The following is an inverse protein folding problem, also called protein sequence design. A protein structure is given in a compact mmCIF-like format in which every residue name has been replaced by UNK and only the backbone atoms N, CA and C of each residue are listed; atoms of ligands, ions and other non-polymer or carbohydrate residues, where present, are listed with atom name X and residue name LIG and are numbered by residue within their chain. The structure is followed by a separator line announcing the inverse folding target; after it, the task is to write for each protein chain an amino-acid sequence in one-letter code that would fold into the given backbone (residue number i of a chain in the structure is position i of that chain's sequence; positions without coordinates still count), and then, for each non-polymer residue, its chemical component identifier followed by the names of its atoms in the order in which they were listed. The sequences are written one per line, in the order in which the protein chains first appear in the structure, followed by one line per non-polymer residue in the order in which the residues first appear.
data_IF_994820127070
#
_entry.id   IF_994820127070
#
_cell.length_a   1.000
_cell.length_b   1.000
_cell.length_c   1.000
_cell.angle_alpha   90.00
_cell.angle_beta   90.00
_cell.angle_gamma   90.00
#
_symmetry.space_group_name_H-M   'P 1'
#
loop_
_entity.id
_entity.type
_entity.pdbx_description
1 polymer ?
#
# COMPACT_ATOMS: atom_id res chain seq x y z
N UNK A 1 0.02 -27.75 11.24
CA UNK A 1 -0.92 -27.52 10.09
C UNK A 1 -0.29 -28.94 9.33
N UNK A 2 -0.99 -29.72 8.20
CA UNK A 2 -0.79 -31.07 7.81
C UNK A 2 0.57 -30.81 6.84
N UNK A 3 1.81 -31.22 7.25
CA UNK A 3 3.00 -31.54 6.77
C UNK A 3 3.07 -32.16 5.06
N UNK A 4 1.85 -32.55 4.67
CA UNK A 4 1.70 -32.74 3.33
C UNK A 4 1.63 -31.57 2.76
N UNK A 5 0.20 -30.41 3.05
CA UNK A 5 0.01 -29.62 2.91
C UNK A 5 0.80 -28.58 2.39
N UNK A 6 2.05 -28.62 3.96
CA UNK A 6 3.20 -27.68 3.64
C UNK A 6 3.93 -27.91 2.38
N UNK A 7 4.86 -29.17 2.66
CA UNK A 7 5.25 -29.51 1.10
C UNK A 7 4.83 -28.99 -0.42
N UNK A 8 3.36 -29.51 -0.50
CA UNK A 8 2.97 -28.73 -1.49
C UNK A 8 2.69 -27.28 -2.13
N UNK A 9 2.69 -26.56 -0.39
CA UNK A 9 2.61 -24.88 -0.86
C UNK A 9 4.52 -24.82 -1.04
N UNK A 10 5.26 -25.50 -0.19
CA UNK A 10 6.59 -24.97 -0.57
C UNK A 10 7.07 -25.24 -1.89
N UNK A 11 6.50 -26.30 -3.00
CA UNK A 11 6.71 -26.82 -4.00
C UNK A 11 6.03 -25.69 -5.02
N UNK A 12 4.70 -25.35 -4.63
CA UNK A 12 3.95 -24.60 -5.87
C UNK A 12 4.53 -23.01 -5.20
N UNK A 13 5.27 -22.40 -4.40
CA UNK A 13 6.17 -21.47 -4.55
C UNK A 13 7.28 -21.42 -5.51
N UNK A 14 8.29 -22.41 -5.36
CA UNK A 14 9.50 -22.83 -5.65
C UNK A 14 9.24 -23.34 -7.60
N UNK A 15 8.54 -23.08 -8.01
CA UNK A 15 7.61 -23.57 -8.95
C UNK A 15 7.23 -22.01 -10.36
N UNK A 16 6.26 -21.55 -9.04
CA UNK A 16 5.51 -20.74 -9.70
C UNK A 16 5.54 -19.27 -9.52
N UNK A 17 6.14 -19.20 -8.10
CA UNK A 17 5.88 -17.90 -7.31
C UNK A 17 8.07 -17.35 -7.43
N UNK A 18 8.81 -17.75 -8.04
CA UNK A 18 10.44 -17.92 -8.54
C UNK A 18 10.73 -16.77 -7.72
N UNK A 19 10.04 -15.44 -7.48
CA UNK A 19 10.13 -14.18 -7.26
C UNK A 19 10.30 -14.02 -5.27
N UNK A 20 9.73 -14.91 -4.82
CA UNK A 20 9.02 -14.68 -3.29
C UNK A 20 10.47 -15.28 -2.55
N UNK A 21 10.39 -13.90 -1.41
CA UNK A 21 11.40 -14.09 -0.34
C UNK A 21 11.08 -14.28 1.23
N UNK A 22 9.88 -14.65 1.16
CA UNK A 22 9.36 -15.33 2.14
C UNK A 22 8.23 -15.25 2.46
N UNK A 23 7.31 -15.86 3.13
CA UNK A 23 6.19 -16.42 4.36
C UNK A 23 5.58 -16.74 4.81
N UNK A 24 5.37 -16.33 5.69
CA UNK A 24 4.70 -16.14 7.23
C UNK A 24 3.08 -16.38 7.27
N UNK A 25 2.77 -17.19 7.88
CA UNK A 25 0.91 -17.53 8.32
C UNK A 25 0.51 -17.31 9.69
N UNK A 26 -0.22 -16.32 10.12
CA UNK A 26 -0.81 -16.31 11.48
C UNK A 26 -2.12 -16.84 11.50
N UNK A 27 -2.57 -17.60 12.59
CA UNK A 27 -3.61 -17.97 13.21
C UNK A 27 -4.03 -17.93 14.49
N UNK A 28 -5.14 -17.26 15.04
CA UNK A 28 -5.61 -16.82 15.92
C UNK A 28 -4.19 -16.21 16.72
N UNK A 29 -3.90 -15.59 16.39
CA UNK A 29 -2.13 -14.77 16.89
C UNK A 29 -0.75 -15.39 17.27
N UNK A 30 -1.14 -16.90 16.41
CA UNK A 30 0.09 -17.62 16.65
C UNK A 30 0.89 -18.08 15.20
N UNK A 31 2.06 -17.94 15.22
CA UNK A 31 2.63 -18.01 14.15
C UNK A 31 2.82 -19.67 14.39
N UNK A 32 1.70 -20.08 12.50
CA UNK A 32 2.06 -21.51 12.51
C UNK A 32 2.84 -22.10 11.29
N UNK A 33 2.89 -21.28 10.89
CA UNK A 33 3.74 -21.43 9.74
C UNK A 33 5.22 -19.85 9.52
N UNK A 34 6.38 -20.13 9.23
CA UNK A 34 7.09 -19.55 8.89
C UNK A 34 8.46 -19.72 7.42
N UNK A 35 8.38 -19.20 6.35
CA UNK A 35 9.31 -20.00 5.74
C UNK A 35 10.32 -18.81 4.86
N UNK A 36 11.19 -18.56 4.55
CA UNK A 36 12.45 -17.64 3.95
C UNK A 36 12.67 -18.57 2.88
N UNK A 37 13.43 -17.56 1.94
CA UNK A 37 13.70 -18.25 0.26
C UNK A 37 14.42 -17.13 0.02
N UNK A 38 15.33 -17.81 -1.13
CA UNK A 38 16.50 -16.94 -1.81
C UNK A 38 17.38 -16.40 -1.13
N UNK A 39 17.73 -16.57 0.46
CA UNK A 39 18.84 -16.77 1.35
C UNK A 39 18.22 -15.26 2.30
N UNK A 40 17.35 -14.97 1.99
CA UNK A 40 16.48 -14.08 3.19
C UNK A 40 16.29 -14.67 4.30
N UNK A 41 16.24 -14.28 5.53
CA UNK A 41 16.13 -14.19 6.85
C UNK A 41 14.80 -13.56 7.06
N UNK A 42 14.30 -13.92 8.58
CA UNK A 42 13.79 -12.54 9.23
C UNK A 42 14.18 -11.37 9.53
N UNK A 43 14.95 -11.33 9.35
CA UNK A 43 15.78 -10.40 9.77
C UNK A 43 15.75 -8.97 8.59
N UNK A 44 16.18 -9.98 7.63
CA UNK A 44 15.99 -9.63 5.60
C UNK A 44 14.69 -7.98 5.26
N UNK A 45 15.35 -6.79 5.40
CA UNK A 45 14.62 -5.91 5.11
C UNK A 45 13.99 -6.16 3.47
N UNK A 46 13.23 -5.98 3.12
CA UNK A 46 12.31 -6.10 1.90
C UNK A 46 11.10 -4.52 1.46
N UNK A 47 11.35 -4.37 0.25
CA UNK A 47 10.24 -3.47 -0.33
C UNK A 47 9.10 -3.93 -0.15
N UNK A 48 8.48 -3.35 0.85
CA UNK A 48 7.08 -3.85 0.82
C UNK A 48 5.90 -3.28 0.37
N UNK A 49 5.73 -2.38 -1.01
CA UNK A 49 5.44 -1.27 -2.20
C UNK A 49 4.10 -0.46 -1.35
N UNK A 50 2.63 -1.35 -1.56
CA UNK A 50 1.86 -1.05 -1.27
C UNK A 50 1.16 -0.59 0.15
N UNK A 51 2.00 -2.20 0.54
CA UNK A 51 1.32 -2.31 1.93
C UNK A 51 1.57 -0.71 3.16
N UNK A 52 2.51 0.03 2.39
CA UNK A 52 2.89 1.13 2.91
C UNK A 52 1.16 2.14 3.12
N UNK A 53 0.42 1.91 2.10
CA UNK A 53 -0.69 2.88 2.26
C UNK A 53 -1.42 2.21 3.24
N UNK A 54 -1.72 0.95 3.72
CA UNK A 54 -2.22 0.58 5.04
C UNK A 54 -1.69 1.11 5.91
N UNK A 55 -0.22 1.41 6.78
CA UNK A 55 0.25 2.00 7.75
C UNK A 55 -0.24 3.59 7.91
N UNK A 56 -0.26 4.30 6.62
CA UNK A 56 -0.53 5.66 6.06
C UNK A 56 -1.76 5.73 7.23
N UNK A 57 -3.16 4.76 6.42
CA UNK A 57 -4.35 4.86 6.71
C UNK A 57 -4.84 4.50 7.91
N UNK A 58 -4.10 4.01 8.80
CA UNK A 58 -3.70 3.85 10.64
C UNK A 58 -3.70 4.88 11.30
N UNK A 59 -2.59 5.67 10.27
CA UNK A 59 -1.99 7.03 10.85
C UNK A 59 -3.16 8.40 10.85
N UNK A 60 -3.88 8.02 9.74
CA UNK A 60 -4.80 8.96 9.58
C UNK A 60 -5.65 8.83 10.48
N UNK A 61 -6.05 7.82 10.67
CA UNK A 61 -7.48 7.32 11.76
C UNK A 61 -6.66 7.66 13.00
N UNK A 62 -5.61 7.67 13.46
CA UNK A 62 -5.00 7.94 15.30
C UNK A 62 -5.19 9.61 14.63
N UNK A 63 -4.80 10.55 13.81
CA UNK A 63 -4.65 11.84 13.64
C UNK A 63 -6.33 12.61 13.85
N UNK A 64 -6.86 11.77 13.39
CA UNK A 64 -8.53 12.18 13.35
C UNK A 64 -8.74 12.33 14.95
N UNK A 65 -8.48 11.03 15.44
CA UNK A 65 -8.86 10.74 16.60
C UNK A 65 -8.36 11.19 17.91
N UNK A 66 -7.67 11.96 17.56
CA UNK A 66 -6.23 12.88 18.30
C UNK A 66 -6.79 14.70 17.72
N UNK A 67 -7.69 14.93 16.60
CA UNK A 67 -8.20 16.11 16.78
C UNK A 67 -7.19 17.32 15.68
N UNK A 68 -6.36 16.77 14.97
CA UNK A 68 -5.39 17.09 14.51
C UNK A 68 -6.06 17.47 13.13
N UNK A 69 -6.66 15.92 12.67
CA UNK A 69 -7.57 15.86 11.21
C UNK A 69 -8.89 16.11 12.23
N UNK A 70 -9.73 16.97 11.76
CA UNK A 70 -11.04 17.47 12.07
C UNK A 70 -11.96 16.40 11.74
N UNK A 71 -12.20 15.98 10.22
CA UNK A 71 -13.11 14.56 9.93
C UNK A 71 -12.29 13.74 8.70
N UNK A 72 -12.67 12.93 8.37
CA UNK A 72 -11.79 12.17 6.56
C UNK A 72 -12.44 13.13 5.58
N UNK A 73 -13.69 14.41 5.81
CA UNK A 73 -14.63 14.66 4.82
C UNK A 73 -13.80 15.67 4.77
N UNK A 74 -12.35 16.59 5.27
CA UNK A 74 -12.05 17.80 5.29
C UNK A 74 -11.48 17.77 3.90
N UNK A 75 -11.11 18.96 3.85
CA UNK A 75 -10.72 18.50 2.21
C UNK A 75 -9.25 18.85 2.19
N UNK A 76 -8.26 18.40 1.30
CA UNK A 76 -7.05 18.07 1.27
C UNK A 76 -5.97 19.45 1.25
N UNK A 77 -6.80 20.69 0.51
CA UNK A 77 -5.98 21.67 0.72
C UNK A 77 -6.65 22.37 1.70
N UNK A 78 -7.18 22.34 2.80
CA UNK A 78 -7.56 22.74 4.30
C UNK A 78 -6.01 23.03 4.60
N UNK A 79 -5.20 21.30 4.20
CA UNK A 79 -3.67 20.95 4.97
C UNK A 79 -2.88 22.15 3.91
N UNK A 80 -2.58 22.64 3.25
CA UNK A 80 -2.04 23.35 1.70
C UNK A 80 -2.19 24.59 1.28
N UNK A 81 -2.49 25.46 2.64
CA UNK A 81 -2.43 26.94 2.48
C UNK A 81 -2.47 27.72 1.49
N UNK A 82 -0.61 27.50 1.05
CA UNK A 82 0.26 27.89 0.45
C UNK A 82 -0.05 27.08 -1.39
N UNK A 83 -1.09 26.48 -1.22
CA UNK A 83 -1.31 25.97 -3.05
C UNK A 83 -2.54 26.67 -3.68
N UNK A 84 -1.30 26.65 -4.76
CA UNK A 84 -2.06 28.35 -5.57
C UNK A 84 -2.75 27.02 -6.93
N UNK A 85 -4.17 26.88 -6.69
CA UNK A 85 -5.06 26.23 -7.79
C UNK A 85 -4.62 27.16 -9.16
N UNK A 86 -4.37 26.20 -9.85
CA UNK A 86 -4.94 26.90 -11.64
C UNK A 86 -6.20 27.35 -12.07
N UNK A 87 -6.55 28.43 -12.31
CA UNK A 87 -7.02 28.97 -13.35
C UNK A 87 -7.90 27.55 -13.87
N UNK A 88 -9.78 27.82 -13.31
CA UNK A 88 -10.78 26.63 -14.04
C UNK A 88 -10.45 25.45 -13.80
N UNK A 89 -9.24 24.68 -12.69
CA UNK A 89 -9.24 23.97 -11.74
C UNK A 89 -10.08 23.33 -10.57
N UNK A 90 -11.25 23.04 -11.07
CA UNK A 90 -12.37 22.56 -9.99
C UNK A 90 -12.07 21.27 -9.08
N UNK A 91 -11.63 20.26 -9.67
CA UNK A 91 -11.35 18.85 -9.11
C UNK A 91 -10.32 18.69 -7.93
N UNK A 92 -9.53 19.60 -7.79
CA UNK A 92 -8.77 19.63 -6.51
C UNK A 92 -9.11 19.94 -5.48
N UNK A 93 -10.13 20.96 -5.86
CA UNK A 93 -11.12 22.10 -4.69
C UNK A 93 -11.83 21.19 -4.11
N UNK A 94 -12.00 19.89 -4.24
CA UNK A 94 -12.99 19.09 -3.62
C UNK A 94 -12.82 17.99 -3.12
N UNK A 95 -11.22 17.58 -3.17
CA UNK A 95 -11.05 15.96 -3.09
C UNK A 95 -11.01 16.26 -1.19
N UNK A 96 -11.22 15.12 -1.02
CA UNK A 96 -11.55 15.31 0.46
C UNK A 96 -10.33 13.99 0.88
N UNK A 97 -9.98 14.05 2.77
CA UNK A 97 -8.76 13.02 2.79
C UNK A 97 -9.59 11.80 2.14
N UNK A 98 -10.89 11.65 2.89
CA UNK A 98 -11.94 10.18 2.16
C UNK A 98 -11.24 9.40 1.30
N UNK A 99 -11.40 10.64 -0.38
CA UNK A 99 -11.00 10.03 -1.34
C UNK A 99 -9.72 9.86 -1.72
N UNK A 100 -8.67 10.26 -0.72
CA UNK A 100 -7.11 9.80 -0.89
C UNK A 100 -7.44 8.57 -0.07
N UNK A 101 -7.76 8.35 0.98
CA UNK A 101 -7.82 6.74 1.51
C UNK A 101 -8.48 5.89 0.56
N UNK A 102 -9.47 6.33 -0.32
CA UNK A 102 -10.34 5.36 -0.51
C UNK A 102 -9.95 4.84 -2.50
N UNK A 103 -8.93 5.86 -3.05
CA UNK A 103 -8.35 6.17 -4.57
C UNK A 103 -9.73 6.40 -5.02
N UNK A 104 -10.25 7.42 -4.99
CA UNK A 104 -11.39 7.45 -5.38
C UNK A 104 -11.49 8.72 -5.61
N UNK A 105 -10.02 9.66 -5.90
CA UNK A 105 -9.86 10.78 -6.21
C UNK A 105 -10.30 10.56 -7.53
N UNK A 106 -11.13 11.80 -8.64
CA UNK A 106 -11.31 12.07 -9.77
C UNK A 106 -10.86 12.70 -10.82
N UNK A 107 -9.34 11.49 -10.50
CA UNK A 107 -7.96 11.98 -11.58
C UNK A 107 -8.63 10.73 -12.47
N UNK A 108 -7.72 10.71 -13.31
CA UNK A 108 -7.24 9.99 -14.75
C UNK A 108 -6.02 9.48 -14.07
N UNK A 109 -6.13 7.70 -13.90
CA UNK A 109 -4.35 7.25 -13.45
C UNK A 109 -3.97 7.04 -14.92
N UNK A 110 -2.77 7.80 -14.95
CA UNK A 110 -1.81 7.71 -16.28
C UNK A 110 -0.54 7.52 -15.29
N UNK A 111 -0.78 6.18 -15.61
CA UNK A 111 0.84 5.40 -16.09
C UNK A 111 1.75 6.03 -16.49
N UNK A 112 2.81 6.30 -16.06
CA UNK A 112 4.22 7.20 -16.18
C UNK A 112 5.14 5.85 -16.56
N UNK A 113 5.16 5.28 -17.94
CA UNK A 113 6.02 4.45 -18.35
C UNK A 113 6.89 5.33 -19.23
N UNK A 114 8.04 5.60 -18.46
CA UNK A 114 9.16 6.33 -19.19
C UNK A 114 10.44 5.22 -19.58
N UNK A 115 9.91 4.25 -20.21
CA UNK A 115 11.11 3.12 -21.06
C UNK A 115 10.34 3.09 -22.34
N UNK A 116 8.86 3.65 -22.52
CA UNK A 116 8.37 3.10 -23.70
C UNK A 116 8.30 4.40 -24.90
N UNK A 117 8.76 5.60 -24.58
CA UNK A 117 9.27 7.18 -25.42
C UNK A 117 10.88 7.11 -25.80
N UNK A 118 11.69 6.01 -25.92
CA UNK A 118 12.70 6.15 -26.49
C UNK A 118 13.13 5.57 -27.76
N UNK A 119 11.85 5.07 -28.27
CA UNK A 119 12.31 4.25 -29.68
C UNK A 119 10.93 4.49 -30.12
N UNK A 120 9.98 6.05 -31.13
CA UNK A 120 9.50 6.21 -32.33
C UNK A 120 9.66 7.15 -32.57
#
# INVERSE_FOLDING_TARGET
MDQKRIRKLEQKISTDYGNTTGVAVLKEGKLVYEKYFKGCTRESQVHVYSVTKSIISILIGIAVDRGYIQSIDQKVLDFFPEYIVRKRENTIQNITVKDMLTMTAPYKYRFFCSICEIFY
#
